data_IF_008328308567
#
_entry.id   IF_008328308567
#
_cell.length_a   1.000
_cell.length_b   1.000
_cell.length_c   1.000
_cell.angle_alpha   90.00
_cell.angle_beta   90.00
_cell.angle_gamma   90.00
#
_symmetry.space_group_name_H-M   'P 1'
#
loop_
_entity.id
_entity.type
_entity.pdbx_description
1 polymer ?
#
# COMPACT_ATOMS: atom_id res chain seq x y z
N UNK A 1 20.79 1.92 8.16
CA UNK A 1 21.35 3.14 6.78
C UNK A 1 19.48 3.71 7.44
N UNK A 2 19.41 4.52 7.98
CA UNK A 2 18.49 5.96 7.55
C UNK A 2 18.08 6.23 6.31
N UNK A 3 17.08 6.04 5.63
CA UNK A 3 17.20 6.32 4.35
C UNK A 3 15.93 8.11 4.28
N UNK A 4 16.38 9.02 4.46
CA UNK A 4 16.14 10.34 4.79
C UNK A 4 16.33 11.01 3.13
N UNK A 5 14.93 11.75 3.05
CA UNK A 5 15.10 12.19 1.49
C UNK A 5 13.91 13.57 1.24
N UNK A 6 14.41 14.38 1.08
CA UNK A 6 13.92 15.82 1.04
C UNK A 6 14.29 16.70 -0.31
N UNK A 7 13.30 17.00 -0.93
CA UNK A 7 13.51 17.63 -2.11
C UNK A 7 13.60 19.23 -1.51
N UNK A 8 14.22 19.94 -3.24
CA UNK A 8 14.50 21.36 -2.73
C UNK A 8 12.79 22.13 -3.05
N UNK A 9 12.02 22.97 -3.23
CA UNK A 9 11.18 23.52 -3.01
C UNK A 9 10.55 23.74 -5.10
N UNK A 10 11.63 24.00 -5.77
CA UNK A 10 11.52 24.13 -7.35
C UNK A 10 12.03 22.27 -7.93
N UNK A 11 11.90 21.58 -6.80
CA UNK A 11 12.08 20.25 -7.20
C UNK A 11 11.02 19.58 -7.06
N UNK A 12 9.94 20.14 -6.13
CA UNK A 12 9.08 19.52 -5.57
C UNK A 12 8.10 18.85 -6.85
N UNK A 13 6.78 17.87 -6.71
CA UNK A 13 6.46 17.40 -7.41
C UNK A 13 4.89 18.51 -7.72
N UNK A 14 4.71 19.59 -6.77
CA UNK A 14 3.72 20.49 -6.79
C UNK A 14 3.86 21.38 -7.75
N UNK A 15 5.32 21.72 -7.29
CA UNK A 15 5.64 23.02 -8.62
C UNK A 15 6.06 22.65 -10.03
N UNK A 16 6.62 21.27 -10.17
CA UNK A 16 6.96 20.65 -11.61
C UNK A 16 5.65 20.10 -11.79
N UNK A 17 4.54 20.43 -11.68
CA UNK A 17 3.32 19.68 -12.27
C UNK A 17 2.22 21.50 -12.38
N UNK A 18 3.17 22.42 -11.80
CA UNK A 18 2.37 23.78 -12.05
C UNK A 18 1.18 23.45 -11.00
N UNK A 19 0.97 22.95 -9.88
CA UNK A 19 -0.08 23.03 -8.77
C UNK A 19 -0.03 24.37 -8.09
N UNK A 20 1.19 24.29 -7.54
CA UNK A 20 1.69 25.78 -6.91
C UNK A 20 3.14 27.16 -7.10
N UNK A 21 3.13 27.85 -6.51
CA UNK A 21 4.26 28.13 -7.04
C UNK A 21 5.42 28.01 -5.67
N UNK A 22 6.63 27.93 -6.27
CA UNK A 22 7.43 27.20 -5.88
C UNK A 22 7.75 27.82 -4.26
N UNK A 23 7.53 29.35 -3.73
CA UNK A 23 7.33 29.85 -2.42
C UNK A 23 6.07 29.56 -1.58
N UNK A 24 5.18 29.19 -1.69
CA UNK A 24 3.77 28.18 -1.62
C UNK A 24 4.42 26.54 -1.36
N UNK A 25 5.14 26.21 -2.29
CA UNK A 25 6.00 24.41 -2.05
C UNK A 25 6.60 24.37 -0.71
N UNK A 26 7.72 25.61 -0.37
CA UNK A 26 8.69 25.52 0.95
C UNK A 26 7.60 25.07 2.46
N UNK A 27 6.13 25.06 2.50
CA UNK A 27 5.21 24.70 3.39
C UNK A 27 5.19 23.01 3.88
N UNK A 28 4.95 22.43 2.43
CA UNK A 28 4.78 20.93 1.97
C UNK A 28 5.97 20.62 0.80
N UNK A 29 6.92 21.21 1.10
CA UNK A 29 8.30 20.09 0.43
C UNK A 29 7.95 18.52 0.92
N UNK A 30 8.18 17.50 -0.34
CA UNK A 30 7.84 16.56 -0.25
C UNK A 30 9.08 16.29 0.76
N UNK A 31 8.94 14.96 1.70
CA UNK A 31 9.96 14.88 2.86
C UNK A 31 9.72 13.36 2.65
N UNK A 32 10.43 12.32 2.91
CA UNK A 32 10.55 11.14 3.26
C UNK A 32 10.83 10.53 3.94
N UNK A 33 10.39 9.47 5.05
CA UNK A 33 11.41 8.34 5.60
C UNK A 33 10.71 6.91 5.49
N UNK A 34 11.49 6.32 4.96
CA UNK A 34 11.61 4.97 5.48
C UNK A 34 11.58 4.55 7.14
N UNK A 35 11.23 3.80 7.80
CA UNK A 35 11.13 3.52 9.12
C UNK A 35 11.05 1.85 9.13
N UNK A 36 12.33 1.86 10.37
CA UNK A 36 12.71 0.10 10.60
C UNK A 36 11.72 -0.20 11.74
N UNK A 37 11.60 0.65 12.72
CA UNK A 37 10.72 0.31 13.66
C UNK A 37 9.72 1.15 14.22
N UNK A 38 8.39 0.50 14.34
CA UNK A 38 7.37 1.32 14.33
C UNK A 38 7.46 2.81 15.45
N UNK A 39 8.11 2.57 16.54
CA UNK A 39 8.63 3.62 17.37
C UNK A 39 8.61 4.76 16.79
N UNK A 40 9.73 4.60 15.77
CA UNK A 40 9.87 5.70 14.74
C UNK A 40 9.12 6.64 14.19
N UNK A 41 7.63 6.11 14.48
CA UNK A 41 6.53 7.10 13.75
C UNK A 41 6.42 7.94 14.80
N UNK A 42 6.70 8.15 16.11
CA UNK A 42 6.52 8.84 17.08
C UNK A 42 7.36 10.47 17.05
N UNK A 43 8.35 10.24 16.45
CA UNK A 43 9.35 11.67 16.42
C UNK A 43 9.78 11.65 14.84
N UNK A 44 8.72 11.54 14.31
CA UNK A 44 9.02 11.29 12.51
C UNK A 44 8.52 13.20 12.26
N UNK A 45 9.12 14.06 11.12
CA UNK A 45 9.08 15.11 10.54
C UNK A 45 8.68 15.16 9.78
N UNK A 46 8.76 14.07 9.00
CA UNK A 46 8.89 13.95 7.74
C UNK A 46 6.80 14.27 7.19
N UNK A 47 6.48 14.54 5.54
CA UNK A 47 5.39 14.42 5.31
C UNK A 47 4.98 12.59 4.78
N UNK A 48 5.91 12.11 4.35
CA UNK A 48 5.64 10.97 4.08
C UNK A 48 6.57 9.91 5.16
N UNK A 49 5.77 8.67 5.69
CA UNK A 49 6.50 7.73 6.45
C UNK A 49 5.97 6.61 5.57
N UNK A 50 7.02 5.95 5.62
CA UNK A 50 7.03 4.19 4.49
C UNK A 50 7.29 3.21 5.69
N UNK A 51 6.40 2.31 5.94
CA UNK A 51 6.67 1.38 6.70
C UNK A 51 6.33 -0.11 6.20
N UNK A 52 6.99 -1.01 6.88
CA UNK A 52 5.96 -2.18 6.50
C UNK A 52 5.42 -3.02 7.21
N UNK A 53 3.81 -3.59 6.68
CA UNK A 53 2.86 -3.79 8.13
C UNK A 53 3.40 -4.54 8.98
N UNK A 54 4.06 -5.39 8.91
CA UNK A 54 4.86 -6.96 9.31
C UNK A 54 5.68 -6.55 10.38
N UNK A 55 6.35 -5.14 10.34
CA UNK A 55 6.46 -4.12 11.53
C UNK A 55 5.52 -3.95 12.27
N UNK A 56 4.62 -4.06 12.72
CA UNK A 56 3.31 -4.00 13.46
C UNK A 56 3.03 -5.34 14.10
N UNK A 57 3.38 -6.76 13.55
CA UNK A 57 2.93 -8.29 13.78
C UNK A 57 3.56 -8.64 15.46
N UNK A 58 2.54 -9.71 15.44
CA UNK A 58 2.38 -10.38 16.75
C UNK A 58 4.42 -10.02 17.81
N UNK A 59 5.30 -10.47 16.99
CA UNK A 59 6.69 -10.26 17.45
C UNK A 59 7.08 -8.82 17.66
N UNK A 60 6.20 -7.58 17.13
CA UNK A 60 7.06 -6.64 17.09
C UNK A 60 6.53 -5.56 18.60
N UNK A 61 7.70 -5.54 19.38
CA UNK A 61 7.02 -4.48 20.60
C UNK A 61 6.99 -3.23 20.18
N UNK A 62 5.45 -3.13 19.54
CA UNK A 62 4.89 -1.99 18.99
C UNK A 62 3.63 -1.85 20.62
N UNK A 63 4.47 -0.19 21.05
CA UNK A 63 3.22 0.24 21.86
C UNK A 63 2.21 1.12 21.32
N UNK A 64 1.25 0.25 21.30
CA UNK A 64 0.44 0.91 20.50
C UNK A 64 -0.40 2.15 21.44
N UNK A 65 0.15 2.47 22.77
CA UNK A 65 -0.56 3.52 23.83
C UNK A 65 0.08 5.01 23.69
N UNK A 66 1.05 4.37 23.01
CA UNK A 66 2.01 6.07 22.87
C UNK A 66 2.30 6.51 21.59
N UNK A 67 1.36 5.74 20.45
CA UNK A 67 1.23 6.29 18.93
C UNK A 67 -0.05 6.77 18.95
N UNK A 68 0.02 8.12 18.54
CA UNK A 68 -1.00 9.08 18.38
C UNK A 68 -1.91 8.52 17.07
N UNK A 69 -3.15 7.92 17.71
CA UNK A 69 -3.83 7.89 16.17
C UNK A 69 -4.59 8.85 15.01
N UNK A 70 -4.29 9.83 15.62
CA UNK A 70 -4.51 11.16 14.39
C UNK A 70 -3.09 11.82 14.01
N UNK A 71 -2.10 11.05 14.20
CA UNK A 71 -0.63 11.79 13.64
C UNK A 71 -0.70 11.80 11.68
N UNK A 72 -1.56 10.98 11.55
CA UNK A 72 -1.65 11.31 10.10
C UNK A 72 -3.11 11.26 9.29
N UNK A 73 -3.15 12.30 8.33
CA UNK A 73 -4.43 12.43 7.93
C UNK A 73 -4.89 11.02 6.42
N UNK A 74 -3.78 10.48 6.14
CA UNK A 74 -4.04 9.84 5.25
C UNK A 74 -3.50 8.29 5.64
N UNK A 75 -3.83 7.70 5.00
CA UNK A 75 -3.13 6.19 5.08
C UNK A 75 -3.02 5.41 3.70
N UNK A 76 -2.29 5.10 2.99
CA UNK A 76 -2.17 4.55 1.73
C UNK A 76 -1.76 2.79 2.40
N UNK A 77 -2.31 2.25 1.81
CA UNK A 77 -2.47 0.67 2.07
C UNK A 77 -1.92 -0.64 0.94
N UNK A 78 -0.32 -0.53 0.19
CA UNK A 78 0.11 -1.17 -1.12
C UNK A 78 -0.84 -2.93 -0.62
N UNK A 79 -0.65 -3.55 -1.72
CA UNK A 79 -1.03 -5.25 -1.77
C UNK A 79 -2.23 -4.99 -0.73
N UNK A 80 -3.05 -4.48 -1.14
CA UNK A 80 -4.39 -4.21 0.06
C UNK A 80 -4.90 -5.57 0.26
N UNK A 81 -4.98 -6.43 -0.73
CA UNK A 81 -5.48 -7.63 -0.88
C UNK A 81 -5.42 -8.58 0.16
N UNK A 82 -4.34 -8.45 0.84
CA UNK A 82 -3.73 -9.14 2.04
C UNK A 82 -4.45 -8.87 3.53
N UNK A 83 -5.61 -7.52 3.43
CA UNK A 83 -6.11 -6.96 3.95
C UNK A 83 -6.63 -8.21 5.12
N UNK A 84 -7.57 -9.26 4.94
CA UNK A 84 -7.85 -10.22 5.73
C UNK A 84 -6.99 -10.46 7.00
N UNK A 85 -5.54 -10.34 7.05
CA UNK A 85 -4.84 -10.42 7.88
C UNK A 85 -4.95 -9.91 9.55
N UNK A 86 -5.13 -9.87 10.40
CA UNK A 86 -5.20 -9.39 11.40
C UNK A 86 -4.19 -8.21 12.26
N UNK A 87 -3.06 -8.33 11.33
CA UNK A 87 -1.91 -7.58 11.63
C UNK A 87 -2.36 -6.15 10.74
N UNK A 88 -3.32 -6.67 9.30
CA UNK A 88 -3.43 -4.69 8.64
C UNK A 88 -5.09 -4.72 9.12
N UNK A 89 -5.70 -5.13 9.67
CA UNK A 89 -6.93 -4.59 10.10
C UNK A 89 -6.65 -4.32 11.29
N UNK A 90 -5.80 -4.43 12.47
CA UNK A 90 -5.68 -3.92 13.33
C UNK A 90 -5.00 -2.43 13.38
N UNK A 91 -4.10 -2.07 11.81
CA UNK A 91 -3.09 -1.13 11.40
C UNK A 91 -3.85 0.16 11.22
N UNK A 92 -5.11 -0.20 10.76
CA UNK A 92 -6.17 0.28 9.91
C UNK A 92 -7.22 0.82 10.30
N UNK A 93 -7.69 -0.04 11.17
CA UNK A 93 -8.95 0.07 12.21
C UNK A 93 -7.80 1.54 13.11
N UNK A 94 -6.49 1.06 13.56
CA UNK A 94 -6.32 1.98 15.13
C UNK A 94 -5.53 3.26 14.66
N UNK A 95 -5.43 3.64 13.15
CA UNK A 95 -5.36 5.11 12.29
C UNK A 95 -6.32 6.08 12.02
N UNK A 96 -6.71 6.87 12.45
CA UNK A 96 -7.90 7.72 12.68
C UNK A 96 -8.12 8.52 11.79
N UNK A 97 -8.03 7.79 9.90
CA UNK A 97 -7.88 8.96 9.03
C UNK A 97 -7.89 8.31 7.75
N UNK A 98 -8.59 9.09 6.33
CA UNK A 98 -8.77 8.67 5.42
C UNK A 98 -7.93 7.07 4.94
N UNK A 99 -8.40 6.07 4.32
CA UNK A 99 -7.64 4.77 3.83
C UNK A 99 -7.63 4.95 2.19
N UNK A 100 -6.32 4.63 1.28
CA UNK A 100 -6.81 4.59 0.51
C UNK A 100 -5.67 2.88 0.30
N UNK A 101 -6.80 2.02 -0.38
CA UNK A 101 -6.22 1.10 -0.47
C UNK A 101 -5.39 0.97 -2.26
N UNK A 102 -4.66 0.23 -2.50
CA UNK A 102 -4.35 0.06 -3.91
C UNK A 102 -4.23 -1.72 -3.76
N UNK A 103 -4.14 -2.14 -4.74
CA UNK A 103 -4.76 -3.60 -4.97
C UNK A 103 -4.74 -3.94 -6.50
N UNK A 104 -4.50 -5.28 -6.98
CA UNK A 104 -4.16 -5.63 -8.08
C UNK A 104 -5.24 -6.69 -8.55
N UNK A 105 -5.43 -7.18 -6.77
CA UNK A 105 -6.26 -8.29 -6.67
C UNK A 105 -7.40 -8.03 -5.89
N UNK A 106 -8.98 -6.83 -6.22
CA UNK A 106 -9.47 -6.63 -5.18
C UNK A 106 -10.88 -7.64 -5.25
N UNK A 107 -10.86 -8.60 -5.67
CA UNK A 107 -11.96 -9.59 -5.47
C UNK A 107 -11.57 -11.32 -4.58
N UNK A 108 -12.17 -11.93 -3.83
CA UNK A 108 -11.54 -13.28 -3.27
C UNK A 108 -13.16 -13.53 -3.98
N UNK A 109 -13.15 -15.05 -4.38
CA UNK A 109 -14.24 -16.27 -4.39
C UNK A 109 -15.34 -14.39 -4.98
N UNK A 110 -15.19 -13.94 -5.98
CA UNK A 110 -15.91 -13.28 -6.30
C UNK A 110 -16.58 -11.85 -5.90
N UNK A 111 -16.12 -11.75 -4.28
CA UNK A 111 -16.40 -10.91 -3.18
C UNK A 111 -15.21 -9.90 -3.32
N UNK A 112 -15.88 -8.61 -3.28
CA UNK A 112 -14.58 -7.62 -2.94
C UNK A 112 -14.06 -8.21 -1.45
N UNK A 113 -12.53 -7.96 -1.27
CA UNK A 113 -11.93 -8.18 0.20
C UNK A 113 -11.42 -7.29 1.05
N UNK A 114 -11.82 -6.10 0.51
CA UNK A 114 -11.98 -4.49 1.38
C UNK A 114 -12.73 -3.81 1.52
N UNK A 115 -12.54 -3.43 2.50
CA UNK A 115 -13.55 -2.69 3.09
C UNK A 115 -13.77 -1.17 2.24
N UNK A 116 -14.92 -0.64 2.11
CA UNK A 116 -15.23 0.47 1.33
C UNK A 116 -15.76 0.22 0.00
N UNK A 117 -15.62 1.61 -0.68
CA UNK A 117 -15.92 1.74 -1.97
C UNK A 117 -14.66 1.49 -3.18
N UNK A 118 -15.17 0.60 -4.09
CA UNK A 118 -13.92 0.66 -5.73
C UNK A 118 -14.11 2.12 -5.69
N UNK A 119 -13.19 3.26 -6.01
CA UNK A 119 -13.47 4.58 -6.39
C UNK A 119 -12.68 4.52 -7.89
N UNK A 120 -11.87 3.19 -8.45
CA UNK A 120 -10.91 3.26 -9.55
C UNK A 120 -10.71 1.81 -9.80
N UNK A 121 -11.20 1.15 -11.26
CA UNK A 121 -10.51 -0.04 -11.53
C UNK A 121 -10.19 0.02 -12.78
N UNK A 122 -8.86 -0.83 -13.16
CA UNK A 122 -8.69 -0.66 -14.29
C UNK A 122 -8.33 -2.70 -14.66
N UNK A 123 -8.86 -3.53 -15.59
CA UNK A 123 -8.57 -4.71 -15.47
C UNK A 123 -7.30 -4.66 -16.28
N UNK A 124 -6.91 -5.85 -16.23
CA UNK A 124 -5.57 -6.06 -17.17
C UNK A 124 -5.83 -6.60 -18.73
N UNK A 125 -7.22 -6.91 -19.37
CA UNK A 125 -7.37 -6.77 -20.65
C UNK A 125 -7.64 -5.24 -21.08
N UNK A 126 -7.96 -4.30 -20.68
CA UNK A 126 -7.65 -2.88 -20.95
C UNK A 126 -6.41 -2.48 -20.85
N UNK A 127 -5.67 -2.78 -19.91
CA UNK A 127 -4.02 -2.80 -19.89
C UNK A 127 -3.13 -3.26 -21.02
N UNK A 128 -3.63 -4.48 -21.05
CA UNK A 128 -3.10 -4.94 -23.02
C UNK A 128 -3.42 -4.54 -24.03
N UNK A 129 -5.01 -3.96 -23.88
CA UNK A 129 -5.56 -3.22 -24.94
C UNK A 129 -4.59 -2.07 -25.47
N UNK A 130 -4.90 -1.53 -24.31
CA UNK A 130 -3.95 -0.26 -24.49
C UNK A 130 -2.22 0.10 -24.76
N UNK A 131 -2.14 -1.60 -24.60
CA UNK A 131 -0.42 -1.81 -24.93
C UNK A 131 0.04 -1.07 -23.49
N UNK A 132 -0.54 -0.86 -22.71
CA UNK A 132 0.16 -0.60 -20.82
C UNK A 132 1.01 -1.78 -20.42
N UNK A 133 0.74 -2.93 -21.00
CA UNK A 133 1.52 -3.99 -20.44
C UNK A 133 1.13 -5.19 -21.55
N UNK A 134 1.99 -6.32 -21.76
CA UNK A 134 2.36 -7.05 -22.29
C UNK A 134 1.16 -8.34 -22.32
N UNK A 135 1.10 -8.73 -23.66
CA UNK A 135 -0.15 -9.78 -23.78
C UNK A 135 0.81 -10.89 -23.26
N UNK A 136 -0.09 -11.86 -22.09
CA UNK A 136 0.79 -13.18 -21.72
C UNK A 136 -0.05 -13.81 -22.47
N UNK A 137 0.56 -15.36 -22.90
CA UNK A 137 0.07 -16.26 -23.23
C UNK A 137 0.42 -17.55 -22.11
N UNK A 138 -0.43 -18.32 -21.48
CA UNK A 138 -0.65 -19.16 -20.43
C UNK A 138 -0.58 -20.75 -21.26
N UNK A 139 0.78 -21.18 -21.50
CA UNK A 139 0.84 -22.76 -21.60
C UNK A 139 1.25 -23.82 -20.31
N UNK A 140 -0.04 -23.83 -20.16
CA UNK A 140 -0.01 -25.02 -19.25
C UNK A 140 0.87 -26.65 -19.88
N UNK A 141 1.62 -27.09 -18.98
CA UNK A 141 2.92 -28.37 -19.39
C UNK A 141 2.04 -29.13 -17.99
N UNK A 142 1.57 -29.97 -18.62
CA UNK A 142 0.88 -31.14 -17.98
C UNK A 142 1.74 -32.99 -18.38
N UNK A 143 1.45 -33.79 -17.77
CA UNK A 143 0.95 -34.81 -18.09
C UNK A 143 -0.10 -35.56 -17.84
N UNK A 144 -0.71 -35.69 -18.60
CA UNK A 144 -2.08 -36.76 -18.77
C UNK A 144 -2.18 -37.90 -17.91
N UNK A 145 -1.02 -37.93 -16.98
CA UNK A 145 -0.94 -39.32 -15.91
C UNK A 145 -1.22 -39.28 -14.71
N UNK A 146 -1.38 -37.99 -14.05
CA UNK A 146 -1.23 -37.51 -12.82
C UNK A 146 -2.49 -38.11 -12.13
N UNK A 147 -3.93 -38.33 -13.39
CA UNK A 147 -5.47 -38.94 -12.56
C UNK A 147 -4.50 -40.13 -12.20
N UNK A 148 -4.38 -40.81 -11.07
CA UNK A 148 -4.95 -41.50 -10.13
C UNK A 148 -6.06 -41.80 -9.57
N UNK A 149 -6.82 -42.94 -9.41
CA UNK A 149 -7.82 -43.54 -9.37
C UNK A 149 -8.90 -42.71 -8.48
N UNK A 150 -9.89 -42.29 -8.86
CA UNK A 150 -11.04 -41.34 -8.34
C UNK A 150 -11.07 -42.32 -6.66
N UNK A 151 -10.70 -41.89 -5.51
CA UNK A 151 -10.80 -42.42 -4.52
C UNK A 151 -12.74 -41.56 -4.22
N UNK A 152 -13.55 -42.89 -4.66
CA UNK A 152 -14.83 -43.52 -4.21
C UNK A 152 -14.76 -43.42 -2.91
N UNK A 153 -16.20 -42.82 -2.13
CA UNK A 153 -16.73 -43.24 -0.43
C UNK A 153 -15.49 -42.15 0.14
#
# INVERSE_FOLDING_TARGET
MKLFFRKRPKESFYVTRKVVTEEAANKFVESLRVIQQVKEIEDHAENLVIVNAQKFGTNSRVDWDKLNPKSFNLLIVDEAHHFPAPTWDKIVSYFDCRTIFLTATPYRNGEPILPGQICYQITPNELMNNGIIRRTIFHQIGNDQDSGPERRT
#
